data_IF_368031309716
#
_entry.id   IF_368031309716
#
_cell.length_a   1.000
_cell.length_b   1.000
_cell.length_c   1.000
_cell.angle_alpha   90.00
_cell.angle_beta   90.00
_cell.angle_gamma   90.00
#
_symmetry.space_group_name_H-M   'P 1'
#
loop_
_entity.id
_entity.type
_entity.pdbx_description
1 polymer ?
#
# COMPACT_ATOMS: atom_id res chain seq x y z
N UNK A 1 1.94 -29.56 22.43
CA UNK A 1 1.42 -29.51 21.74
C UNK A 1 2.46 -29.14 20.31
N UNK A 2 3.43 -29.10 20.67
CA UNK A 2 4.57 -29.63 19.26
C UNK A 2 5.55 -30.15 19.59
N UNK A 3 4.88 -31.56 18.84
CA UNK A 3 5.57 -32.92 19.72
C UNK A 3 7.59 -33.17 19.35
N UNK A 4 7.76 -34.28 19.38
CA UNK A 4 8.94 -34.59 19.05
C UNK A 4 9.32 -34.34 17.71
N UNK A 5 8.18 -34.20 16.93
CA UNK A 5 8.38 -34.19 15.55
C UNK A 5 8.90 -32.66 15.06
N UNK A 6 8.80 -31.90 16.04
CA UNK A 6 9.53 -30.72 15.53
C UNK A 6 10.56 -29.93 16.11
N UNK A 7 10.94 -30.70 17.64
CA UNK A 7 12.13 -30.57 18.13
C UNK A 7 13.54 -29.80 17.52
N UNK A 8 13.72 -30.80 16.34
CA UNK A 8 14.98 -29.70 15.45
C UNK A 8 14.90 -28.80 14.90
N UNK A 9 13.87 -28.30 14.45
CA UNK A 9 13.39 -27.24 13.38
C UNK A 9 12.73 -26.64 14.96
N UNK A 10 12.33 -26.47 15.84
CA UNK A 10 12.49 -25.86 16.76
C UNK A 10 13.62 -25.01 17.42
N UNK A 11 14.90 -26.03 17.71
CA UNK A 11 16.15 -25.64 18.01
C UNK A 11 16.70 -24.81 16.79
N UNK A 12 16.62 -25.06 15.85
CA UNK A 12 17.13 -24.29 14.84
C UNK A 12 16.57 -23.14 14.04
N UNK A 13 14.96 -22.98 14.14
CA UNK A 13 14.67 -21.50 13.70
C UNK A 13 13.74 -20.50 14.87
N UNK A 14 13.69 -20.95 16.10
CA UNK A 14 13.15 -20.74 17.41
C UNK A 14 13.96 -21.09 18.82
N UNK A 15 15.27 -21.15 18.76
CA UNK A 15 15.71 -21.54 20.01
C UNK A 15 16.05 -20.41 21.02
N UNK A 16 15.98 -19.12 20.68
CA UNK A 16 15.49 -17.89 21.40
C UNK A 16 14.26 -17.35 21.81
N UNK A 17 13.26 -17.50 21.61
CA UNK A 17 12.09 -18.05 21.32
C UNK A 17 11.11 -18.31 22.72
N UNK A 18 12.17 -19.42 23.63
CA UNK A 18 10.96 -20.34 24.37
C UNK A 18 11.04 -19.47 25.98
N UNK A 19 11.92 -18.46 25.67
CA UNK A 19 12.53 -18.35 27.28
C UNK A 19 11.14 -16.72 27.19
N UNK A 20 10.42 -16.80 26.15
CA UNK A 20 9.22 -15.80 26.16
C UNK A 20 8.18 -16.13 26.48
N UNK A 21 7.93 -18.01 26.03
CA UNK A 21 6.86 -18.87 26.38
C UNK A 21 6.35 -19.45 25.17
N UNK A 22 5.33 -20.46 25.10
CA UNK A 22 4.80 -21.06 24.39
C UNK A 22 4.01 -20.93 23.44
N UNK A 23 3.32 -19.84 23.93
CA UNK A 23 2.37 -18.59 22.75
C UNK A 23 3.70 -18.61 21.32
N UNK A 24 5.04 -17.61 21.76
CA UNK A 24 5.37 -16.87 21.06
C UNK A 24 6.08 -18.18 20.19
N UNK A 25 6.46 -19.16 20.66
CA UNK A 25 7.34 -20.70 19.93
C UNK A 25 6.27 -21.04 19.08
N UNK A 26 4.94 -20.98 19.26
CA UNK A 26 4.15 -21.14 17.92
C UNK A 26 4.39 -20.89 16.87
N UNK A 27 4.22 -19.31 17.27
CA UNK A 27 3.93 -17.97 16.16
C UNK A 27 5.11 -18.27 15.32
N UNK A 28 6.54 -18.36 15.83
CA UNK A 28 8.07 -18.66 15.16
C UNK A 28 8.32 -19.66 14.29
N UNK A 29 7.11 -21.03 14.64
CA UNK A 29 7.38 -22.21 14.06
C UNK A 29 6.26 -21.91 12.96
N UNK A 30 5.24 -21.50 13.01
CA UNK A 30 4.29 -21.04 12.05
C UNK A 30 4.74 -20.18 11.42
N UNK A 31 5.48 -19.02 11.22
CA UNK A 31 5.99 -17.92 10.89
C UNK A 31 7.64 -19.09 9.61
N UNK A 32 7.91 -20.01 10.41
CA UNK A 32 8.87 -20.58 9.50
C UNK A 32 8.93 -22.24 8.87
N UNK A 33 7.68 -22.71 8.96
CA UNK A 33 6.51 -23.88 8.94
C UNK A 33 7.06 -23.88 7.02
N UNK A 34 7.37 -23.20 6.42
CA UNK A 34 7.60 -23.15 4.99
C UNK A 34 8.80 -23.39 4.31
N UNK A 35 9.65 -23.28 5.44
CA UNK A 35 11.34 -23.49 5.11
C UNK A 35 11.50 -24.78 4.19
N UNK A 36 12.52 -24.65 3.12
CA UNK A 36 13.15 -25.90 2.49
C UNK A 36 13.12 -27.14 3.53
N UNK A 37 14.23 -26.83 4.68
CA UNK A 37 14.66 -27.36 5.90
C UNK A 37 13.66 -27.78 6.79
N UNK A 38 12.29 -27.66 6.49
CA UNK A 38 10.98 -28.36 7.60
C UNK A 38 11.07 -29.52 6.88
N UNK A 39 11.17 -30.76 8.56
CA UNK A 39 10.66 -31.96 8.56
C UNK A 39 9.53 -32.31 8.28
N UNK A 40 8.92 -33.23 6.86
CA UNK A 40 7.55 -33.54 7.22
C UNK A 40 6.56 -33.18 7.79
N UNK A 41 7.12 -34.53 8.67
CA UNK A 41 6.24 -34.76 10.11
C UNK A 41 6.52 -33.53 10.65
N UNK A 42 7.43 -32.36 10.90
CA UNK A 42 6.44 -31.33 11.81
C UNK A 42 5.59 -30.55 11.00
N UNK A 43 6.12 -30.34 9.77
CA UNK A 43 5.03 -29.84 8.72
C UNK A 43 3.42 -29.84 8.98
N UNK A 44 3.20 -31.11 8.70
CA UNK A 44 1.88 -31.55 8.65
C UNK A 44 1.01 -30.96 9.86
N UNK A 45 1.95 -31.50 11.35
CA UNK A 45 1.63 -30.79 12.63
C UNK A 45 1.46 -29.41 12.62
N UNK A 46 2.24 -28.69 11.78
CA UNK A 46 1.96 -27.12 12.16
C UNK A 46 1.02 -26.83 10.91
N UNK A 47 0.26 -27.77 10.03
CA UNK A 47 -0.90 -26.77 9.25
C UNK A 47 -1.91 -27.47 9.79
N UNK A 48 -1.78 -28.74 10.94
CA UNK A 48 -3.03 -28.75 11.69
C UNK A 48 -3.24 -28.14 13.14
N UNK A 49 -2.04 -27.60 13.41
CA UNK A 49 -2.23 -26.25 14.25
C UNK A 49 -2.53 -25.17 14.06
N UNK A 50 -2.20 -24.38 12.61
CA UNK A 50 -3.22 -23.18 12.05
C UNK A 50 -4.16 -23.63 11.55
N UNK A 51 -4.83 -24.95 11.41
CA UNK A 51 -6.54 -24.77 10.88
C UNK A 51 -7.33 -24.87 12.48
N UNK A 52 -6.57 -25.13 13.80
CA UNK A 52 -7.39 -25.10 15.06
C UNK A 52 -7.19 -23.44 15.08
N UNK A 53 -6.11 -23.18 15.32
CA UNK A 53 -5.99 -21.99 15.51
C UNK A 53 -6.94 -20.96 15.02
N UNK A 54 -7.09 -21.31 13.51
CA UNK A 54 -8.41 -20.86 12.63
C UNK A 54 -9.78 -21.18 13.30
N UNK A 55 -9.98 -21.95 13.88
CA UNK A 55 -11.51 -22.29 14.10
C UNK A 55 -12.05 -21.48 15.36
N UNK A 56 -11.18 -20.65 16.72
CA UNK A 56 -11.73 -20.48 17.51
C UNK A 56 -10.25 -19.00 17.76
N UNK A 57 -10.66 -18.25 18.57
CA UNK A 57 -9.81 -17.11 19.45
C UNK A 57 -9.13 -17.13 20.21
N UNK A 58 -9.88 -18.22 21.09
CA UNK A 58 -9.05 -19.15 22.55
C UNK A 58 -8.28 -20.28 21.73
N UNK A 59 -8.33 -20.61 20.81
CA UNK A 59 -6.99 -21.46 20.16
C UNK A 59 -5.79 -20.55 19.59
N UNK A 60 -6.22 -19.29 19.14
CA UNK A 60 -4.82 -18.22 18.96
C UNK A 60 -4.52 -17.94 20.14
N UNK A 61 -3.08 -18.38 20.78
CA UNK A 61 -2.73 -17.98 22.25
C UNK A 61 -2.43 -16.24 22.25
N UNK A 62 -2.12 -15.99 21.01
CA UNK A 62 -1.72 -14.56 20.95
C UNK A 62 -2.99 -13.46 20.52
N UNK A 63 -3.66 -13.89 19.89
CA UNK A 63 -5.28 -13.09 19.82
C UNK A 63 -6.12 -13.66 21.26
N UNK A 64 -6.12 -14.32 21.79
CA UNK A 64 -6.31 -14.66 22.98
C UNK A 64 -6.56 -13.70 24.01
N UNK A 65 -4.60 -13.81 24.56
CA UNK A 65 -4.15 -13.03 25.45
C UNK A 65 -4.57 -11.40 24.94
N UNK A 66 -3.80 -11.24 23.81
CA UNK A 66 -3.41 -9.36 23.46
C UNK A 66 -4.73 -9.10 23.16
N UNK A 67 -6.36 -9.45 22.27
CA UNK A 67 -6.75 -9.05 21.35
C UNK A 67 -8.82 -8.72 22.55
N UNK A 68 -7.76 -9.60 23.85
CA UNK A 68 -9.21 -9.63 24.55
C UNK A 68 -10.60 -8.15 24.92
N UNK A 69 -9.51 -7.49 25.14
CA UNK A 69 -10.24 -5.97 25.26
C UNK A 69 -10.72 -5.21 24.29
N UNK A 70 -9.85 -5.49 23.28
CA UNK A 70 -10.30 -4.77 21.62
C UNK A 70 -11.48 -5.60 20.92
N UNK A 71 -11.35 -6.92 21.46
CA UNK A 71 -12.47 -7.83 20.62
C UNK A 71 -13.88 -7.39 21.31
N UNK A 72 -13.66 -7.45 22.72
CA UNK A 72 -15.10 -6.73 23.38
C UNK A 72 -15.49 -5.57 23.08
N UNK A 73 -14.59 -4.36 22.89
CA UNK A 73 -15.02 -3.27 22.58
C UNK A 73 -15.45 -2.71 21.02
N UNK A 74 -14.93 -3.64 19.62
CA UNK A 74 -15.03 -4.38 18.66
C UNK A 74 -16.65 -4.53 18.54
N UNK A 75 -16.80 -5.49 19.13
CA UNK A 75 -18.35 -5.96 19.07
C UNK A 75 -19.55 -5.62 19.62
N UNK A 76 -19.10 -4.34 21.04
CA UNK A 76 -20.17 -3.68 21.43
C UNK A 76 -20.18 -2.82 20.73
N UNK A 77 -19.44 -2.11 19.39
CA UNK A 77 -19.36 -1.15 18.13
C UNK A 77 -19.86 -1.68 17.00
N UNK A 78 -20.15 -2.95 16.74
CA UNK A 78 -20.49 -3.52 15.74
C UNK A 78 -22.28 -4.73 16.05
N UNK A 79 -22.80 -4.09 16.77
CA UNK A 79 -23.90 -5.53 17.54
C UNK A 79 -24.39 -5.71 16.66
N UNK A 80 -24.93 -5.46 15.26
CA UNK A 80 -25.96 -5.91 14.25
C UNK A 80 -24.94 -6.91 12.98
N UNK A 81 -23.93 -6.85 13.21
CA UNK A 81 -22.69 -7.50 12.08
C UNK A 81 -22.90 -8.97 13.22
N UNK A 82 -23.40 -10.21 12.01
CA UNK A 82 -23.59 -11.38 12.80
C UNK A 82 -21.93 -12.17 12.90
N UNK A 83 -21.01 -11.29 12.23
CA UNK A 83 -19.67 -11.65 12.16
C UNK A 83 -18.74 -11.39 13.41
N UNK A 84 -19.48 -10.12 14.10
CA UNK A 84 -18.73 -9.69 15.19
C UNK A 84 -20.03 -9.92 16.36
N UNK A 85 -20.69 -10.78 16.07
CA UNK A 85 -22.14 -11.08 17.76
C UNK A 85 -21.13 -11.76 18.62
N UNK A 86 -21.36 -11.55 19.34
CA UNK A 86 -20.27 -11.64 21.04
C UNK A 86 -21.22 -13.48 21.28
N UNK A 87 -20.32 -14.43 21.17
CA UNK A 87 -20.50 -15.88 21.51
C UNK A 87 -20.83 -16.02 22.41
N UNK A 88 -21.93 -16.58 23.17
CA UNK A 88 -22.15 -17.04 24.65
C UNK A 88 -20.53 -18.41 25.01
N UNK A 89 -20.71 -17.58 26.23
CA UNK A 89 -19.39 -18.13 26.57
C UNK A 89 -19.35 -19.89 27.31
N UNK A 90 -20.60 -20.15 27.35
CA UNK A 90 -20.91 -21.61 27.39
C UNK A 90 -20.42 -23.34 25.83
N UNK A 91 -20.53 -21.86 24.70
CA UNK A 91 -20.40 -22.51 23.57
C UNK A 91 -19.38 -22.16 22.76
N UNK A 92 -17.70 -23.18 22.72
CA UNK A 92 -17.05 -22.77 21.75
C UNK A 92 -17.68 -23.19 20.25
N UNK A 93 -17.86 -21.74 19.70
CA UNK A 93 -17.87 -21.77 17.82
C UNK A 93 -16.44 -21.79 17.25
N UNK A 94 -16.52 -23.12 16.35
CA UNK A 94 -15.71 -23.59 15.68
C UNK A 94 -15.36 -22.57 14.22
N UNK A 95 -16.20 -21.46 14.21
CA UNK A 95 -16.69 -20.62 13.24
C UNK A 95 -15.21 -19.69 12.77
N UNK A 96 -14.31 -19.63 14.08
CA UNK A 96 -13.34 -18.28 13.83
C UNK A 96 -14.37 -16.99 14.04
N UNK A 97 -15.55 -16.52 13.75
CA UNK A 97 -16.12 -15.12 14.07
C UNK A 97 -15.79 -14.20 14.79
N UNK A 98 -15.29 -14.79 15.82
CA UNK A 98 -14.40 -13.65 16.54
C UNK A 98 -12.86 -13.27 15.69
N UNK A 99 -12.25 -14.29 15.34
CA UNK A 99 -11.26 -13.68 14.52
C UNK A 99 -11.91 -12.99 13.49
N UNK A 100 -12.17 -13.34 12.51
CA UNK A 100 -12.92 -12.42 11.26
C UNK A 100 -13.05 -11.08 11.67
N UNK A 101 -13.98 -10.88 12.80
CA UNK A 101 -14.37 -9.26 13.15
C UNK A 101 -13.18 -8.75 13.62
N UNK A 102 -12.15 -9.37 14.44
CA UNK A 102 -11.24 -8.52 14.56
C UNK A 102 -10.03 -8.29 13.43
N UNK A 103 -10.29 -9.20 12.54
CA UNK A 103 -9.31 -9.05 11.74
C UNK A 103 -9.90 -7.83 10.56
N UNK A 104 -11.25 -7.94 9.92
CA UNK A 104 -11.76 -6.95 9.17
C UNK A 104 -11.98 -5.43 9.77
N UNK A 105 -11.84 -5.45 11.58
CA UNK A 105 -12.50 -4.36 12.59
C UNK A 105 -10.53 -3.95 12.97
N UNK A 106 -9.58 -4.36 12.37
CA UNK A 106 -8.21 -4.45 12.70
C UNK A 106 -8.16 -2.85 12.85
N UNK A 107 -8.52 -1.72 12.15
CA UNK A 107 -8.21 -0.26 11.88
C UNK A 107 -8.56 0.18 13.66
N UNK A 108 -9.83 -0.71 14.15
CA UNK A 108 -10.12 -0.13 15.31
C UNK A 108 -9.89 -0.03 16.64
N UNK A 109 -8.58 -1.36 16.48
CA UNK A 109 -8.10 -1.93 17.40
C UNK A 109 -6.68 -1.01 17.78
N UNK A 110 -7.09 -0.98 19.39
CA UNK A 110 -6.33 0.08 19.93
C UNK A 110 -4.93 -0.52 20.80
N UNK A 111 -4.81 -1.69 20.83
CA UNK A 111 -3.66 -2.08 21.85
C UNK A 111 -2.62 -2.63 20.69
N UNK A 112 -1.15 -1.89 20.90
CA UNK A 112 -0.28 -2.47 19.91
C UNK A 112 -0.40 -4.03 19.52
N UNK A 113 0.14 -4.52 20.39
CA UNK A 113 0.35 -6.07 20.96
C UNK A 113 -1.25 -6.91 20.19
N UNK A 114 -2.16 -6.26 20.61
CA UNK A 114 -3.51 -7.27 19.39
C UNK A 114 -2.89 -6.80 18.19
N UNK A 115 -2.92 -5.44 17.56
CA UNK A 115 -2.42 -5.11 16.59
C UNK A 115 -1.60 -6.01 15.38
N UNK A 116 -0.40 -6.31 16.21
CA UNK A 116 1.02 -7.27 16.16
C UNK A 116 0.17 -8.50 15.82
N UNK A 117 -0.24 -9.30 16.74
CA UNK A 117 -0.98 -10.58 16.60
C UNK A 117 -2.31 -10.39 15.40
N UNK A 118 -2.76 -9.72 14.93
CA UNK A 118 -3.59 -9.28 13.93
C UNK A 118 -2.96 -9.48 12.66
N UNK A 119 -1.91 -8.98 12.62
CA UNK A 119 -0.73 -8.66 11.46
C UNK A 119 -0.11 -10.05 11.48
N UNK A 120 0.40 -10.99 12.34
CA UNK A 120 0.61 -12.80 12.31
C UNK A 120 -0.18 -13.23 11.69
N UNK A 121 -1.58 -12.91 12.29
CA UNK A 121 -2.75 -13.71 11.88
C UNK A 121 -3.23 -13.55 10.18
N UNK A 122 -3.17 -12.56 9.88
CA UNK A 122 -3.11 -11.92 8.17
C UNK A 122 -2.02 -12.44 7.59
N UNK A 123 -0.61 -12.49 7.91
CA UNK A 123 0.27 -13.22 7.61
C UNK A 123 0.67 -14.77 7.01
N UNK A 124 -0.80 -15.53 8.49
CA UNK A 124 -0.91 -16.59 8.37
C UNK A 124 -2.16 -16.74 6.85
N UNK A 125 -3.08 -16.50 7.10
CA UNK A 125 -4.21 -16.25 6.06
C UNK A 125 -3.85 -16.09 4.42
N UNK A 126 -2.60 -15.22 4.25
CA UNK A 126 -2.04 -15.20 2.70
C UNK A 126 -1.07 -15.95 2.62
N UNK A 127 -0.49 -16.67 3.45
CA UNK A 127 0.74 -17.91 3.34
C UNK A 127 -0.36 -18.91 3.11
N UNK A 128 -1.57 -19.03 3.64
CA UNK A 128 -2.31 -20.53 3.40
C UNK A 128 -3.47 -20.07 3.84
N UNK A 129 -4.98 -20.75 2.92
CA UNK A 129 -5.96 -20.27 2.91
C UNK A 129 -6.59 -21.49 4.08
N UNK A 130 -6.31 -21.98 4.62
CA UNK A 130 -6.32 -23.48 5.79
C UNK A 130 -6.11 -22.38 7.09
N UNK A 131 -5.38 -21.26 7.36
CA UNK A 131 -5.43 -20.50 8.52
C UNK A 131 -6.55 -19.37 8.04
N UNK A 132 -7.19 -19.38 7.47
CA UNK A 132 -8.04 -18.13 7.08
C UNK A 132 -9.67 -19.13 7.50
N UNK A 133 -10.35 -18.35 8.49
CA UNK A 133 -11.89 -19.15 9.00
C UNK A 133 -12.60 -19.38 7.83
N UNK A 134 -12.78 -20.86 7.71
CA UNK A 134 -14.30 -21.09 6.46
C UNK A 134 -13.18 -21.32 5.15
N UNK A 135 -11.91 -20.91 5.07
CA UNK A 135 -11.63 -20.41 3.57
C UNK A 135 -11.48 -21.53 2.72
N UNK A 136 -11.02 -22.89 3.39
CA UNK A 136 -11.05 -24.24 3.41
C UNK A 136 -12.06 -24.82 2.73
N UNK A 137 -12.95 -24.92 2.80
CA UNK A 137 -14.14 -24.92 3.00
C UNK A 137 -15.64 -24.22 1.52
N UNK A 138 -14.98 -22.95 1.94
CA UNK A 138 -15.75 -22.21 0.95
C UNK A 138 -15.00 -22.35 -0.83
N UNK A 139 -13.55 -22.75 -0.69
CA UNK A 139 -12.65 -22.88 -1.97
C UNK A 139 -12.47 -24.17 -2.22
N UNK A 140 -13.13 -24.73 -1.63
CA UNK A 140 -12.60 -26.29 -1.97
C UNK A 140 -12.59 -26.61 -3.22
N UNK A 141 -13.80 -26.57 -4.15
CA UNK A 141 -14.35 -26.96 -5.43
C UNK A 141 -13.82 -26.17 -6.12
N UNK A 142 -13.58 -24.83 -6.38
CA UNK A 142 -12.90 -23.98 -7.09
C UNK A 142 -11.47 -24.01 -7.18
N UNK A 143 -11.14 -25.01 -5.90
CA UNK A 143 -9.35 -24.91 -6.20
C UNK A 143 -9.42 -26.55 -6.65
N UNK A 144 -10.28 -27.27 -6.52
CA UNK A 144 -10.12 -28.65 -7.03
C UNK A 144 -10.36 -28.69 -8.75
N UNK A 145 -11.12 -27.51 -9.03
CA UNK A 145 -11.12 -27.38 -10.94
C UNK A 145 -10.21 -26.28 -11.40
N UNK A 146 -9.87 -25.15 -10.47
CA UNK A 146 -8.95 -24.27 -11.41
C UNK A 146 -7.50 -24.23 -10.75
N UNK A 147 -7.22 -25.36 -9.61
CA UNK A 147 -5.87 -25.38 -9.09
C UNK A 147 -5.47 -26.26 -8.61
N UNK A 148 -6.12 -27.42 -9.11
CA UNK A 148 -5.63 -28.91 -8.54
C UNK A 148 -4.11 -29.18 -8.54
N UNK A 149 -3.07 -28.45 -9.00
CA UNK A 149 -1.38 -29.01 -8.97
C UNK A 149 -0.95 -27.92 -8.40
N UNK A 150 -1.78 -27.42 -7.65
CA UNK A 150 -1.07 -26.15 -6.85
C UNK A 150 -1.18 -26.55 -5.31
N UNK A 151 0.16 -26.71 -5.11
CA UNK A 151 0.49 -27.12 -3.46
C UNK A 151 0.24 -25.92 -2.62
N UNK A 152 -0.60 -26.26 -1.67
CA UNK A 152 -0.55 -25.05 -0.41
C UNK A 152 0.52 -24.54 -0.14
N UNK A 153 0.15 -23.14 0.95
CA UNK A 153 1.84 -22.55 1.23
C UNK A 153 2.38 -21.59 0.76
N UNK A 154 3.14 -20.74 1.47
CA UNK A 154 3.42 -19.48 0.65
C UNK A 154 2.80 -18.70 -0.36
N UNK A 155 0.95 -18.51 0.02
CA UNK A 155 0.52 -17.81 -1.06
C UNK A 155 0.53 -18.77 -2.40
N UNK A 156 0.50 -19.95 -2.70
CA UNK A 156 0.61 -19.92 -4.17
C UNK A 156 -0.75 -20.68 -4.46
N UNK A 157 -1.91 -21.39 -3.62
CA UNK A 157 -3.10 -20.87 -4.02
C UNK A 157 -3.74 -19.91 -3.87
N UNK A 158 -3.59 -18.98 -3.27
CA UNK A 158 -3.88 -17.51 -3.22
C UNK A 158 -3.67 -16.74 -4.31
N UNK A 159 -2.62 -17.07 -5.12
CA UNK A 159 -2.17 -16.17 -6.57
C UNK A 159 -2.18 -17.35 -7.72
N UNK A 160 -3.25 -18.50 -7.52
CA UNK A 160 -3.70 -18.79 -8.42
C UNK A 160 -5.13 -19.13 -8.62
N UNK A 161 -5.96 -18.90 -7.63
CA UNK A 161 -7.40 -18.03 -7.31
C UNK A 161 -7.25 -16.95 -8.21
N UNK A 162 -6.50 -15.99 -8.13
CA UNK A 162 -6.12 -14.36 -7.76
C UNK A 162 -5.63 -14.68 -9.64
N UNK A 163 -5.39 -15.38 -9.99
CA UNK A 163 -5.43 -15.32 -12.00
C UNK A 163 -6.08 -15.94 -12.67
N UNK A 164 -7.01 -16.51 -11.61
CA UNK A 164 -8.14 -16.97 -12.46
C UNK A 164 -9.78 -16.82 -11.60
N UNK A 165 -9.15 -15.11 -10.81
CA UNK A 165 -10.50 -14.64 -10.01
C UNK A 165 -12.18 -14.48 -10.68
N UNK A 166 -12.19 -14.22 -12.08
CA UNK A 166 -12.96 -14.46 -13.06
C UNK A 166 -14.02 -16.02 -13.20
N UNK A 167 -13.32 -16.86 -12.91
CA UNK A 167 -13.63 -18.36 -13.12
C UNK A 167 -14.14 -18.99 -11.83
N UNK A 168 -13.77 -18.12 -10.83
CA UNK A 168 -14.25 -18.79 -9.71
C UNK A 168 -15.89 -18.84 -9.75
N UNK A 169 -16.54 -19.77 -9.14
CA UNK A 169 -17.65 -20.26 -9.36
C UNK A 169 -18.49 -19.60 -7.77
N UNK A 170 -18.00 -20.06 -6.70
CA UNK A 170 -18.24 -19.80 -5.40
C UNK A 170 -18.33 -18.49 -5.39
N UNK A 171 -19.14 -17.70 -4.88
CA UNK A 171 -19.16 -16.37 -4.62
C UNK A 171 -18.40 -16.22 -3.04
N UNK A 172 -18.54 -16.96 -2.49
CA UNK A 172 -17.71 -17.11 -0.79
C UNK A 172 -16.59 -17.56 -1.17
N UNK A 173 -15.93 -17.97 -2.18
CA UNK A 173 -14.78 -18.34 -2.41
C UNK A 173 -13.67 -16.50 -2.59
N UNK A 174 -14.72 -15.97 -3.67
CA UNK A 174 -14.16 -15.37 -4.30
C UNK A 174 -14.15 -14.07 -3.69
N UNK A 175 -15.10 -13.95 -2.33
CA UNK A 175 -15.24 -12.58 -1.44
C UNK A 175 -13.66 -12.89 -0.55
N UNK A 176 -13.72 -13.69 -0.29
CA UNK A 176 -11.92 -14.47 0.49
C UNK A 176 -11.07 -14.27 -0.08
N UNK A 177 -11.21 -14.45 -1.55
CA UNK A 177 -9.81 -14.44 -1.89
C UNK A 177 -9.76 -12.97 -2.01
N UNK A 178 -10.30 -12.01 -2.44
CA UNK A 178 -10.34 -10.86 -2.49
C UNK A 178 -9.85 -9.96 -1.03
N UNK A 179 -10.87 -10.62 -0.04
CA UNK A 179 -10.48 -9.83 1.48
C UNK A 179 -8.78 -10.29 1.75
N UNK A 180 -8.05 -11.40 1.33
CA UNK A 180 -6.67 -11.51 1.37
C UNK A 180 -5.88 -10.53 0.72
N UNK A 181 -6.39 -10.47 -0.68
CA UNK A 181 -5.59 -9.28 -1.49
C UNK A 181 -5.71 -8.46 -0.91
N UNK A 182 -6.95 -7.61 -0.18
CA UNK A 182 -7.08 -6.34 0.27
C UNK A 182 -5.98 -6.28 1.64
N UNK A 183 -6.17 -7.45 2.23
CA UNK A 183 -5.18 -6.92 3.91
C UNK A 183 -3.48 -7.32 2.91
N UNK A 184 -3.13 -7.73 1.60
CA UNK A 184 -1.72 -8.26 0.89
C UNK A 184 -1.71 -6.25 0.96
N UNK A 185 -2.26 -5.57 -0.03
CA UNK A 185 -2.85 -4.16 0.36
C UNK A 185 -2.11 -2.86 0.98
N UNK A 186 -2.45 -3.48 2.01
CA UNK A 186 -2.23 -2.33 3.46
C UNK A 186 -1.14 -2.28 3.59
N UNK A 187 -0.52 -3.63 3.71
CA UNK A 187 1.00 -3.97 4.22
C UNK A 187 1.90 -4.81 3.79
N UNK A 188 3.05 -4.75 2.88
CA UNK A 188 4.08 -4.97 2.10
C UNK A 188 4.55 -6.64 3.12
N UNK A 189 4.42 -6.85 4.65
CA UNK A 189 4.88 -7.68 5.52
C UNK A 189 3.27 -8.64 5.50
N UNK A 190 2.16 -8.58 4.42
CA UNK A 190 1.10 -9.60 4.66
C UNK A 190 1.43 -10.58 3.64
N UNK A 191 1.76 -10.38 2.57
CA UNK A 191 2.09 -10.96 1.37
C UNK A 191 3.52 -12.26 1.51
N UNK A 192 3.58 -12.99 1.08
CA UNK A 192 4.60 -14.07 1.11
C UNK A 192 5.72 -13.62 0.20
N UNK A 193 5.25 -13.26 -0.98
CA UNK A 193 5.63 -13.18 -2.61
C UNK A 193 6.21 -11.71 -2.53
N UNK A 194 5.97 -10.58 -1.66
CA UNK A 194 6.32 -9.11 -1.26
C UNK A 194 7.55 -9.54 -0.11
N UNK A 195 6.94 -10.42 0.51
CA UNK A 195 8.48 -10.46 1.98
C UNK A 195 9.65 -11.43 1.05
N UNK A 196 9.25 -12.04 -0.04
CA UNK A 196 10.23 -12.89 -0.35
C UNK A 196 11.18 -12.14 -1.28
N UNK A 197 10.70 -11.20 -2.43
CA UNK A 197 10.98 -11.31 -3.86
C UNK A 197 11.98 -9.46 -3.28
N UNK A 198 10.89 -8.34 -2.61
CA UNK A 198 11.41 -7.12 -2.03
C UNK A 198 12.01 -7.21 -0.53
N UNK A 199 12.37 -8.21 -0.02
CA UNK A 199 13.15 -7.49 0.86
C UNK A 199 13.97 -6.90 1.28
N UNK A 200 15.09 -7.36 0.50
CA UNK A 200 16.23 -6.41 -0.17
C UNK A 200 15.81 -4.41 -0.08
N UNK A 201 14.88 -4.08 -0.94
CA UNK A 201 14.01 -3.17 -1.02
C UNK A 201 13.51 -2.13 -0.65
N UNK A 202 12.59 -3.71 0.50
CA UNK A 202 12.18 -2.80 1.71
C UNK A 202 13.11 -2.33 2.97
N UNK A 203 14.60 -2.79 3.20
CA UNK A 203 15.82 -2.63 4.30
C UNK A 203 16.64 -1.20 3.40
N UNK A 204 16.91 -1.59 2.25
CA UNK A 204 17.55 -0.45 1.52
C UNK A 204 17.11 1.09 1.34
N UNK A 205 15.56 0.85 0.46
CA UNK A 205 15.02 2.08 0.64
C UNK A 205 13.80 2.76 1.44
N UNK A 206 13.14 1.58 2.10
CA UNK A 206 12.29 1.65 3.07
C UNK A 206 12.12 1.57 4.21
N UNK A 207 13.34 1.56 4.82
CA UNK A 207 13.52 0.94 6.56
C UNK A 207 12.99 2.01 7.32
N UNK A 208 12.80 3.09 7.15
CA UNK A 208 12.46 4.46 8.14
C UNK A 208 10.98 4.53 8.06
N UNK A 209 10.20 3.73 7.36
CA UNK A 209 8.86 3.52 6.53
C UNK A 209 7.83 2.69 8.12
N UNK A 210 6.84 3.35 8.63
CA UNK A 210 6.04 2.78 9.34
C UNK A 210 5.24 2.06 8.27
N UNK A 211 5.25 0.78 9.09
CA UNK A 211 4.59 -0.18 8.55
C UNK A 211 3.04 -0.23 8.39
N UNK A 212 2.18 -0.71 7.32
CA UNK A 212 0.29 -0.46 7.33
C UNK A 212 0.48 0.95 6.54
N UNK A 213 -0.93 0.60 6.48
CA UNK A 213 -1.52 1.90 5.80
C UNK A 213 -0.83 1.98 4.27
N UNK A 214 -0.61 1.02 3.43
CA UNK A 214 0.15 0.48 2.51
C UNK A 214 1.61 1.50 2.27
N UNK A 215 2.10 2.23 3.48
CA UNK A 215 3.12 3.05 3.08
C UNK A 215 4.44 2.59 2.56
N UNK A 216 4.78 1.26 3.10
CA UNK A 216 5.78 0.66 2.69
C UNK A 216 6.02 0.40 1.35
N UNK A 217 4.17 0.02 0.60
CA UNK A 217 3.92 -0.69 -0.34
C UNK A 217 4.49 0.68 -1.17
N UNK A 218 3.65 1.63 -1.45
CA UNK A 218 3.52 3.32 -1.39
C UNK A 218 5.57 3.72 -1.60
N UNK A 219 5.98 3.53 -0.57
CA UNK A 219 7.53 3.63 -0.51
C UNK A 219 8.59 3.03 -1.77
N UNK A 220 8.37 1.40 -1.90
CA UNK A 220 9.02 0.74 -2.82
C UNK A 220 8.37 1.10 -4.15
N UNK A 221 7.29 1.34 -4.59
CA UNK A 221 6.42 2.18 -5.18
C UNK A 221 7.53 3.15 -6.29
N UNK A 222 7.95 4.16 -5.82
CA UNK A 222 8.57 4.75 -5.72
C UNK A 222 10.07 4.95 -6.56
N UNK A 223 10.57 3.85 -6.27
CA UNK A 223 11.97 3.17 -6.47
C UNK A 223 11.89 2.40 -7.31
N UNK A 224 10.54 1.86 -7.92
CA UNK A 224 10.82 0.82 -9.03
C UNK A 224 11.56 1.32 -10.12
N UNK A 225 12.28 2.23 -10.66
CA UNK A 225 13.11 2.70 -11.81
C UNK A 225 14.04 3.28 -11.19
N UNK A 226 14.19 2.83 -9.85
CA UNK A 226 16.25 2.67 -9.65
C UNK A 226 16.52 1.51 -9.99
N UNK A 227 18.43 1.97 -10.56
CA UNK A 227 18.77 0.60 -10.69
C UNK A 227 19.40 0.08 -10.05
N UNK A 228 19.26 -0.06 -8.95
CA UNK A 228 19.24 -1.22 -7.61
C UNK A 228 18.21 -1.68 -7.47
N UNK A 229 16.43 -1.55 -8.27
CA UNK A 229 15.57 -2.05 -7.15
C UNK A 229 15.43 -3.25 -8.44
N UNK A 230 15.15 -4.57 -7.99
CA UNK A 230 15.40 -5.69 -8.69
C UNK A 230 14.28 -6.33 -9.34
N UNK A 231 14.50 -6.55 -10.26
CA UNK A 231 13.09 -7.12 -11.27
C UNK A 231 12.01 -7.52 -10.94
N UNK A 232 12.83 -8.87 -9.94
CA UNK A 232 11.73 -9.66 -8.50
C UNK A 232 10.82 -8.65 -8.34
N UNK A 233 11.27 -7.58 -7.22
CA UNK A 233 10.52 -7.27 -6.63
C UNK A 233 9.61 -6.14 -7.41
N UNK A 234 9.83 -5.87 -8.21
CA UNK A 234 9.19 -4.83 -9.45
C UNK A 234 7.68 -6.03 -10.06
N UNK A 235 8.17 -7.03 -10.58
CA UNK A 235 7.29 -8.18 -11.01
C UNK A 235 6.18 -8.77 -10.05
N UNK A 236 6.46 -8.37 -8.42
CA UNK A 236 5.71 -8.80 -7.70
C UNK A 236 4.68 -7.35 -7.44
N UNK A 237 5.16 -6.72 -7.49
CA UNK A 237 4.36 -5.44 -6.89
C UNK A 237 3.70 -4.93 -8.10
N UNK A 238 3.22 -5.03 -9.22
CA UNK A 238 2.65 -5.42 -10.15
C UNK A 238 1.67 -6.39 -10.45
N UNK A 239 2.09 -7.69 -9.92
CA UNK A 239 0.75 -8.24 -9.67
C UNK A 239 0.35 -8.21 -8.21
N UNK A 240 0.70 -7.19 -7.84
CA UNK A 240 -0.35 -6.88 -6.56
C UNK A 240 -1.06 -5.40 -6.97
N UNK A 241 -1.00 -5.43 -8.15
CA UNK A 241 -1.84 -3.95 -9.07
C UNK A 241 -0.80 -2.66 -8.18
N UNK A 242 0.16 -2.20 -8.30
CA UNK A 242 1.47 -1.42 -7.74
C UNK A 242 2.31 -1.37 -8.90
N UNK A 243 1.96 -0.49 -10.12
CA UNK A 243 2.24 -0.73 -11.22
C UNK A 243 2.79 0.98 -10.85
N UNK A 244 4.29 1.13 -11.57
CA UNK A 244 4.79 2.51 -11.71
C UNK A 244 4.18 3.45 -12.57
N UNK A 245 3.36 2.83 -13.45
CA UNK A 245 2.56 3.72 -14.35
C UNK A 245 1.34 4.60 -13.97
N UNK A 246 0.90 4.04 -12.87
CA UNK A 246 -0.09 4.62 -12.56
C UNK A 246 -0.42 5.72 -11.53
N UNK A 247 0.96 6.54 -11.67
CA UNK A 247 1.62 7.42 -10.40
C UNK A 247 1.29 8.92 -11.06
N UNK A 248 0.16 9.21 -11.39
CA UNK A 248 -0.38 10.22 -11.88
C UNK A 248 -1.64 10.42 -11.77
N UNK A 249 -3.04 9.78 -11.28
CA UNK A 249 -3.96 9.05 -10.66
C UNK A 249 -4.55 8.91 -9.78
N UNK A 250 -3.45 8.54 -8.59
CA UNK A 250 -3.89 7.68 -7.41
C UNK A 250 -3.32 8.34 -6.54
N UNK A 251 -2.51 9.39 -7.04
CA UNK A 251 -1.69 10.64 -5.42
C UNK A 251 -2.66 11.57 -5.23
N UNK A 252 -3.82 11.28 -5.71
CA UNK A 252 -4.64 12.77 -5.53
C UNK A 252 -5.16 12.48 -4.11
N UNK A 253 -5.70 11.51 -3.79
CA UNK A 253 -6.75 11.51 -2.68
C UNK A 253 -6.80 10.98 -1.14
N UNK A 254 -5.68 10.50 -0.51
CA UNK A 254 -5.36 9.36 0.32
C UNK A 254 -4.48 9.81 1.62
N UNK A 255 -3.87 10.38 1.18
CA UNK A 255 -2.74 10.95 2.33
C UNK A 255 -3.25 12.68 2.32
N UNK A 256 -4.03 13.16 1.63
CA UNK A 256 -4.28 14.46 2.38
C UNK A 256 -4.25 14.44 3.68
N UNK A 257 -3.39 15.00 4.08
CA UNK A 257 -3.61 16.21 5.79
C UNK A 257 -4.88 17.53 5.54
N UNK A 258 -5.66 17.60 6.65
CA UNK A 258 -6.35 18.87 6.27
C UNK A 258 -5.03 20.06 6.07
N UNK A 259 -4.07 19.92 6.15
CA UNK A 259 -3.06 21.23 5.40
C UNK A 259 -2.88 21.06 4.24
N UNK A 260 -2.63 19.78 3.91
CA UNK A 260 -2.37 19.10 2.34
C UNK A 260 -3.63 19.93 1.42
N UNK A 261 -4.69 19.84 1.86
CA UNK A 261 -5.67 19.85 1.16
C UNK A 261 -5.93 21.80 0.75
N UNK A 262 -5.56 22.43 1.92
CA UNK A 262 -5.51 23.70 1.52
C UNK A 262 -4.55 24.20 0.87
N UNK A 263 -3.26 23.60 0.76
CA UNK A 263 -1.92 23.78 -0.40
C UNK A 263 -2.54 23.16 -1.54
N UNK A 264 -2.90 22.29 -1.76
CA UNK A 264 -3.31 21.73 -3.14
C UNK A 264 -4.45 22.27 -4.09
N UNK A 265 -5.38 23.21 -3.10
CA UNK A 265 -6.72 24.24 -3.31
C UNK A 265 -5.93 25.18 -4.01
N UNK A 266 -4.73 25.74 -3.22
CA UNK A 266 -4.49 27.23 -3.35
C UNK A 266 -3.61 27.28 -4.87
N UNK A 267 -2.61 26.07 -5.16
CA UNK A 267 -2.21 25.57 -6.25
C UNK A 267 -2.89 25.65 -7.49
N UNK A 268 -3.97 24.67 -7.64
CA UNK A 268 -4.41 24.38 -8.34
C UNK A 268 -5.44 25.62 -8.54
N UNK A 269 -5.69 27.23 -7.60
CA UNK A 269 -6.53 28.26 -8.06
C UNK A 269 -5.30 28.78 -8.65
N UNK A 270 -4.01 28.76 -8.19
CA UNK A 270 -3.03 29.58 -9.23
C UNK A 270 -2.47 29.05 -10.78
N UNK A 271 -2.39 27.59 -10.80
CA UNK A 271 -2.55 27.26 -12.25
C UNK A 271 -3.69 27.54 -12.80
N UNK A 272 -5.09 27.55 -12.52
CA UNK A 272 -6.47 27.92 -13.40
C UNK A 272 -6.19 29.26 -13.49
N UNK A 273 -5.77 30.59 -12.82
CA UNK A 273 -5.60 31.31 -12.58
C UNK A 273 -4.41 32.27 -14.52
N UNK A 274 -3.52 31.33 -14.17
CA UNK A 274 -2.33 31.34 -14.69
C UNK A 274 -3.00 30.99 -16.68
N UNK A 275 -3.64 29.74 -16.31
CA UNK A 275 -4.15 29.35 -17.71
C UNK A 275 -5.17 30.08 -18.36
N UNK A 276 -5.94 30.46 -17.49
CA UNK A 276 -6.96 31.47 -17.85
C UNK A 276 -6.34 32.89 -18.61
N UNK A 277 -6.06 33.55 -17.67
CA UNK A 277 -5.36 35.01 -17.77
C UNK A 277 -4.09 34.95 -18.61
N UNK A 278 -3.17 34.13 -18.63
CA UNK A 278 -1.82 34.77 -18.98
C UNK A 278 -1.23 34.98 -20.43
N UNK A 279 -2.13 34.61 -21.12
CA UNK A 279 -2.51 35.01 -22.37
C UNK A 279 -2.93 35.92 -22.61
N UNK A 280 -3.58 36.61 -21.71
CA UNK A 280 -4.30 38.03 -22.05
C UNK A 280 -3.46 39.17 -21.51
N UNK A 281 -2.76 38.46 -20.25
CA UNK A 281 -1.75 39.47 -19.50
C UNK A 281 -0.95 39.86 -20.77
N UNK A 282 -0.14 38.49 -20.93
CA UNK A 282 1.50 38.75 -21.53
C UNK A 282 0.96 39.29 -23.26
N UNK A 283 0.13 39.33 -23.79
CA UNK A 283 -0.91 40.21 -24.87
C UNK A 283 -0.66 41.30 -24.97
N UNK A 284 -1.82 41.96 -23.31
CA UNK A 284 -1.94 43.28 -23.40
C UNK A 284 -0.91 44.10 -23.27
N UNK A 285 0.18 43.40 -22.10
CA UNK A 285 1.75 44.07 -21.75
C UNK A 285 2.41 44.11 -23.13
N UNK A 286 2.30 43.37 -24.70
CA UNK A 286 3.12 43.38 -25.71
C UNK A 286 2.43 44.38 -26.25
N UNK A 287 1.00 44.54 -26.58
CA UNK A 287 0.73 46.23 -27.12
C UNK A 287 1.17 47.16 -26.71
N UNK A 288 0.59 47.25 -25.16
CA UNK A 288 1.22 48.51 -24.49
C UNK A 288 2.49 49.39 -24.66
N UNK A 289 3.68 48.47 -24.75
CA UNK A 289 4.97 47.98 -25.07
C UNK A 289 5.24 48.57 -26.13
N UNK A 290 4.88 47.84 -27.45
CA UNK A 290 4.29 48.31 -28.97
C UNK A 290 3.85 49.33 -28.74
N UNK A 291 2.81 50.28 -28.60
CA UNK A 291 2.62 51.48 -28.96
C UNK A 291 3.18 52.21 -28.13
N UNK A 292 3.75 52.26 -26.74
CA UNK A 292 4.92 53.17 -26.52
C UNK A 292 6.27 53.43 -27.49
N UNK A 293 6.47 52.11 -28.02
CA UNK A 293 7.65 52.44 -28.73
C UNK A 293 7.42 52.96 -30.30
N UNK A 294 6.13 52.57 -30.55
CA UNK A 294 5.96 53.47 -31.90
C UNK A 294 5.50 55.01 -31.93
N UNK A 295 5.27 55.33 -30.44
CA UNK A 295 5.20 56.76 -29.82
C UNK A 295 6.61 57.49 -30.09
N UNK A 296 7.41 56.60 -29.19
CA UNK A 296 9.06 57.41 -29.10
C UNK A 296 9.51 57.25 -30.34
N UNK A 297 9.50 56.42 -31.42
CA UNK A 297 10.14 56.39 -32.74
C UNK A 297 9.23 57.58 -33.43
N UNK A 298 7.90 57.89 -33.17
CA UNK A 298 7.50 59.26 -33.98
C UNK A 298 7.77 60.32 -33.35
N UNK A 299 7.71 60.58 -32.12
CA UNK A 299 8.50 61.96 -31.59
C UNK A 299 10.04 62.25 -31.51
N UNK A 300 10.98 61.37 -32.00
CA UNK A 300 12.40 61.29 -32.56
C UNK A 300 12.25 61.42 -33.70
N UNK A 301 11.31 61.14 -34.66
CA UNK A 301 11.06 61.21 -36.19
C UNK A 301 10.71 63.21 -36.30
N UNK A 302 9.88 63.60 -35.63
CA UNK A 302 9.55 65.11 -35.81
C UNK A 302 10.45 65.71 -35.08
N UNK A 303 11.24 65.60 -34.29
CA UNK A 303 11.87 66.29 -33.41
C UNK A 303 13.31 66.68 -34.68
N UNK A 304 13.29 65.71 -35.62
CA UNK A 304 14.88 65.51 -36.38
C UNK A 304 14.48 66.21 -37.82
N UNK A 305 13.33 66.45 -37.83
CA UNK A 305 12.43 67.23 -39.06
C UNK A 305 11.97 68.70 -39.24
N UNK A 306 12.89 69.51 -37.96
CA UNK A 306 13.20 71.07 -38.01
C UNK A 306 14.08 71.57 -38.47
N UNK A 307 14.20 72.43 -39.40
CA UNK A 307 15.25 73.12 -40.25
C UNK A 307 15.09 74.41 -39.27
N UNK A 308 16.66 74.66 -38.77
CA UNK A 308 16.61 76.10 -38.41
C UNK A 308 17.44 76.88 -39.21
N UNK A 309 16.62 77.38 -39.52
CA UNK A 309 16.94 78.93 -40.64
C UNK A 309 17.98 79.82 -39.15
N UNK A 310 19.67 79.77 -39.28
CA UNK A 310 20.01 81.12 -39.24
C UNK A 310 20.07 82.01 -40.32
N UNK A 311 19.84 82.96 -39.77
CA UNK A 311 20.15 84.12 -41.10
C UNK A 311 21.88 84.90 -40.40
N UNK A 312 22.57 84.68 -41.10
CA UNK A 312 24.10 85.04 -41.25
C UNK A 312 24.02 86.21 -42.12
N UNK A 313 24.23 88.05 -41.53
CA UNK A 313 24.65 88.64 -42.41
C UNK A 313 26.33 89.27 -42.12
N UNK A 314 27.03 89.20 -43.58
CA UNK A 314 28.06 90.14 -43.70
C UNK A 314 28.46 90.10 -45.15
N UNK A 315 28.50 90.52 -45.99
CA UNK A 315 29.60 91.87 -46.48
C UNK A 315 30.62 91.02 -47.69
N UNK A 316 30.54 92.59 -48.55
CA UNK A 316 31.74 92.22 -49.81
C UNK A 316 32.67 92.37 -49.83
N UNK A 317 33.67 91.50 -50.73
CA UNK A 317 34.69 91.96 -51.79
C UNK A 317 35.25 90.74 -52.49
N UNK A 318 34.76 90.86 -53.49
CA UNK A 318 36.06 91.76 -54.30
C UNK A 318 37.32 90.47 -54.72
N UNK A 319 37.24 90.30 -56.07
CA UNK A 319 38.32 90.66 -57.27
C UNK A 319 38.46 89.29 -57.86
N UNK A 320 38.29 89.54 -59.20
CA UNK A 320 39.05 89.27 -60.18
C UNK A 320 40.08 87.90 -60.18
N UNK A 321 40.10 87.46 -61.04
CA UNK A 321 40.84 86.74 -62.68
C UNK A 321 40.35 85.43 -63.26
#
# INVERSE_FOLDING_TARGET
WMGKECAAARQRYCSGVEDVGRAYVAVCMLQNMHRSSMEPGCRQKLVQLQKVQAMNIRFNPLLARECQSDLIRIQQNHPTLAECAPQREDTIALSGLAIRCLTDHRTEVKRPECQSAIINVLRQHSNDLRAKPGMEKACAEDIAALCNETHAGKGRVHACLRRRAKQIKSKQCSDMVSEVLKAEKEDATISPHVREHCSNEMQVFCSSVEHGKARVLNCLRQYQRDPRFSASCTKELSSLGFNATKAISAVGTELASPEAKNVLSSLLRERNYWAKWGPVIIGGAAVILGSLFVGIVAVVVCIRKRPVYGIEVEQAEKEDA
#
